data_IF_871381221211
#
_entry.id   IF_871381221211
#
_cell.length_a   1.000
_cell.length_b   1.000
_cell.length_c   1.000
_cell.angle_alpha   90.00
_cell.angle_beta   90.00
_cell.angle_gamma   90.00
#
_symmetry.space_group_name_H-M   'P 1'
#
loop_
_entity.id
_entity.type
_entity.pdbx_description
1 polymer ?
#
# COMPACT_ATOMS: atom_id res chain seq x y z
N UNK A 1 59.55 27.44 63.15
CA UNK A 1 59.77 26.83 61.41
C UNK A 1 59.00 25.80 61.41
N UNK A 2 57.48 26.46 60.70
CA UNK A 2 56.15 24.96 60.99
C UNK A 2 56.15 25.22 59.38
N UNK A 3 56.13 23.91 58.61
CA UNK A 3 55.40 24.20 57.38
C UNK A 3 53.97 23.72 57.11
N UNK A 4 52.92 24.53 56.97
CA UNK A 4 51.35 23.72 56.63
C UNK A 4 51.26 23.67 55.20
N UNK A 5 50.97 22.24 55.60
CA UNK A 5 50.46 21.53 54.26
C UNK A 5 48.88 21.71 53.44
N UNK A 6 48.72 22.34 52.62
CA UNK A 6 47.30 22.69 52.24
C UNK A 6 47.28 21.58 51.33
N UNK A 7 45.49 20.29 51.80
CA UNK A 7 45.23 19.55 51.26
C UNK A 7 44.07 20.22 49.86
N UNK A 8 44.71 19.86 49.03
CA UNK A 8 43.47 20.28 47.84
C UNK A 8 42.31 18.73 48.02
N UNK A 9 40.92 19.02 48.59
CA UNK A 9 40.18 18.26 48.03
C UNK A 9 39.42 18.44 46.38
N UNK A 10 39.71 17.20 46.24
CA UNK A 10 39.16 16.87 44.43
C UNK A 10 37.96 16.51 45.00
N UNK A 11 37.00 17.56 44.37
CA UNK A 11 35.10 17.32 44.57
C UNK A 11 35.14 16.19 42.96
N UNK A 12 34.96 15.51 43.15
CA UNK A 12 33.80 14.12 42.16
C UNK A 12 32.46 14.87 41.75
N UNK A 13 32.22 15.74 40.39
CA UNK A 13 31.39 15.95 39.95
C UNK A 13 30.89 14.54 38.60
N UNK A 14 30.37 13.96 39.37
CA UNK A 14 29.24 12.85 39.23
C UNK A 14 28.54 13.62 38.21
N UNK A 15 28.81 13.75 36.93
CA UNK A 15 27.40 14.11 35.84
C UNK A 15 26.44 12.90 36.28
N UNK A 16 25.04 13.44 35.81
CA UNK A 16 24.14 12.38 35.33
C UNK A 16 23.58 12.79 33.94
N UNK A 17 24.37 11.65 33.57
CA UNK A 17 24.06 11.09 32.05
C UNK A 17 23.01 9.98 31.73
N UNK A 18 21.78 10.17 32.14
CA UNK A 18 20.67 9.34 31.77
C UNK A 18 19.25 10.20 32.00
N UNK A 19 18.26 9.97 30.42
CA UNK A 19 17.48 10.14 30.22
C UNK A 19 16.83 10.98 28.90
N UNK A 20 17.29 10.80 28.07
CA UNK A 20 16.55 11.06 26.80
C UNK A 20 16.64 9.99 25.67
N UNK A 21 16.50 8.70 25.68
CA UNK A 21 16.52 7.68 24.99
C UNK A 21 15.27 7.23 24.69
N UNK A 22 14.32 7.17 26.28
CA UNK A 22 12.62 6.80 25.80
C UNK A 22 11.83 7.45 24.85
N UNK A 23 11.80 8.77 24.48
CA UNK A 23 10.86 9.81 24.22
C UNK A 23 10.43 9.35 22.75
N UNK A 24 11.57 9.25 22.07
CA UNK A 24 11.70 8.75 20.60
C UNK A 24 10.81 7.13 20.02
N UNK A 25 10.78 6.35 20.92
CA UNK A 25 10.11 5.29 20.41
C UNK A 25 8.58 5.23 20.92
N UNK A 26 8.07 5.96 22.09
CA UNK A 26 6.48 6.32 22.05
C UNK A 26 5.97 7.02 21.01
N UNK A 27 6.41 7.65 20.45
CA UNK A 27 6.11 8.64 19.68
C UNK A 27 6.24 8.06 17.69
N UNK A 28 6.90 7.04 17.74
CA UNK A 28 6.71 5.99 16.75
C UNK A 28 5.56 5.11 16.66
N UNK A 29 5.42 4.48 17.98
CA UNK A 29 3.98 3.20 18.30
C UNK A 29 3.10 4.32 18.12
N UNK A 30 3.01 5.54 18.47
CA UNK A 30 1.37 6.28 18.28
C UNK A 30 1.49 6.38 16.88
N UNK A 31 2.64 7.04 16.12
CA UNK A 31 2.33 7.77 14.92
C UNK A 31 1.69 6.05 13.72
N UNK A 32 2.03 4.74 14.21
CA UNK A 32 1.47 3.68 13.48
C UNK A 32 0.80 3.13 14.09
N UNK A 33 -0.37 3.48 15.13
CA UNK A 33 -1.57 3.12 15.59
C UNK A 33 -2.33 3.84 14.92
N UNK A 34 -1.88 5.28 14.69
CA UNK A 34 -2.93 6.52 14.26
C UNK A 34 -3.31 5.76 12.89
N UNK A 35 -2.07 5.25 11.84
CA UNK A 35 -3.03 4.80 10.42
C UNK A 35 -3.97 3.51 10.34
N UNK A 36 -3.83 2.90 11.30
CA UNK A 36 -4.87 1.61 10.84
C UNK A 36 -6.52 1.95 11.65
N UNK A 37 -6.86 1.78 10.41
CA UNK A 37 -8.64 1.64 10.49
C UNK A 37 -9.11 0.49 11.00
N UNK A 38 -9.93 0.86 12.42
CA UNK A 38 -10.29 -0.69 13.09
C UNK A 38 -12.01 -0.64 13.38
N UNK A 39 -12.20 -1.07 13.82
CA UNK A 39 -14.17 -1.26 13.58
C UNK A 39 -14.97 -2.78 13.77
N UNK A 40 -15.82 -3.12 13.35
CA UNK A 40 -17.12 -4.35 13.31
C UNK A 40 -17.57 -4.49 11.79
N UNK A 41 -16.78 -5.79 11.02
CA UNK A 41 -17.82 -5.91 9.91
C UNK A 41 -18.21 -7.27 9.53
N UNK A 42 -19.30 -7.02 8.88
CA UNK A 42 -19.85 -8.41 8.48
C UNK A 42 -20.04 -8.53 6.82
N UNK A 43 -19.01 -10.10 7.10
CA UNK A 43 -18.79 -10.47 5.52
C UNK A 43 -19.05 -12.17 5.79
N UNK A 44 -20.04 -12.29 4.44
CA UNK A 44 -20.90 -13.44 4.57
C UNK A 44 -22.07 -14.23 5.70
N UNK A 45 -22.25 -13.29 6.19
CA UNK A 45 -22.94 -13.26 7.63
C UNK A 45 -22.54 -13.22 9.36
N UNK A 46 -21.42 -13.03 9.20
CA UNK A 46 -20.13 -13.46 9.87
C UNK A 46 -19.77 -11.92 10.57
N UNK A 47 -20.46 -11.61 11.73
CA UNK A 47 -19.43 -9.89 11.93
C UNK A 47 -18.50 -10.23 12.83
N UNK A 48 -16.99 -9.34 12.65
CA UNK A 48 -16.24 -9.52 13.03
C UNK A 48 -15.38 -8.69 13.62
N UNK A 49 -14.63 -8.57 14.29
CA UNK A 49 -13.46 -7.13 14.35
C UNK A 49 -12.65 -7.00 12.94
N UNK A 50 -12.51 -5.99 12.36
CA UNK A 50 -11.22 -5.93 11.48
C UNK A 50 -10.26 -4.72 11.96
N UNK A 51 -9.48 -4.77 11.16
CA UNK A 51 -7.65 -4.27 11.02
C UNK A 51 -7.45 -4.04 9.56
N UNK A 52 -7.61 -2.79 9.41
CA UNK A 52 -6.71 -2.39 7.92
C UNK A 52 -5.51 -1.91 7.97
N UNK A 53 -4.34 -2.00 8.31
CA UNK A 53 -3.23 -1.59 7.62
C UNK A 53 -2.95 -0.20 6.82
N UNK A 54 -2.43 1.07 7.13
CA UNK A 54 -1.93 2.26 6.25
C UNK A 54 -0.20 2.17 6.10
N UNK A 55 -0.48 2.34 5.17
CA UNK A 55 0.77 3.16 5.05
C UNK A 55 0.52 4.92 4.60
N UNK A 56 0.94 5.82 4.64
CA UNK A 56 1.90 7.06 4.05
C UNK A 56 2.25 7.22 2.72
N UNK A 57 1.65 7.86 1.83
CA UNK A 57 2.20 8.05 0.80
C UNK A 57 4.05 8.21 0.45
N UNK A 58 4.41 9.02 1.89
CA UNK A 58 5.75 8.96 1.78
C UNK A 58 6.84 7.56 2.73
N UNK A 59 5.93 6.81 2.66
CA UNK A 59 6.60 5.20 2.79
C UNK A 59 7.08 4.47 1.15
N UNK A 60 6.93 5.55 0.02
CA UNK A 60 7.01 4.91 -0.99
C UNK A 60 7.94 6.08 -1.61
N UNK A 61 8.94 6.10 -2.08
CA UNK A 61 10.31 7.12 -2.36
C UNK A 61 10.22 6.79 -3.72
N UNK A 62 9.83 5.60 -4.45
CA UNK A 62 10.30 5.25 -5.39
C UNK A 62 9.30 6.26 -6.45
N UNK A 63 7.98 6.40 -5.66
CA UNK A 63 6.93 7.14 -6.37
C UNK A 63 7.08 8.49 -7.14
N UNK A 64 7.17 9.29 -8.22
CA UNK A 64 7.40 10.45 -8.61
C UNK A 64 6.73 11.17 -7.67
N UNK A 65 7.72 12.45 -7.48
CA UNK A 65 7.62 13.57 -6.61
C UNK A 65 5.87 14.31 -7.10
N UNK A 66 5.80 14.58 -8.06
CA UNK A 66 3.99 14.75 -8.44
C UNK A 66 3.05 13.96 -8.02
N UNK A 67 3.50 12.56 -8.52
CA UNK A 67 2.38 11.55 -7.95
C UNK A 67 2.28 11.50 -6.66
N UNK A 68 3.24 11.59 -5.95
CA UNK A 68 3.26 11.64 -4.06
C UNK A 68 2.24 12.94 -3.53
N UNK A 69 2.25 14.13 -4.56
CA UNK A 69 1.87 15.58 -3.88
C UNK A 69 0.52 15.18 -4.29
N UNK A 70 0.48 14.58 -5.67
CA UNK A 70 -1.16 14.54 -5.94
C UNK A 70 -1.53 13.45 -5.32
N UNK A 71 -1.41 12.43 -4.48
CA UNK A 71 -1.87 11.66 -3.58
C UNK A 71 -2.04 11.92 -2.21
N UNK A 72 -0.73 13.41 -1.77
CA UNK A 72 -1.22 13.60 -0.34
C UNK A 72 -2.29 14.26 -0.48
N UNK A 73 -1.99 15.35 -1.39
CA UNK A 73 -3.87 16.32 -2.08
C UNK A 73 -5.05 15.67 -1.75
N UNK A 74 -5.15 14.36 -2.13
CA UNK A 74 -6.22 13.90 -2.03
C UNK A 74 -6.82 12.98 -0.65
N UNK A 75 -5.59 12.87 0.06
CA UNK A 75 -5.45 12.59 1.39
C UNK A 75 -5.72 10.90 1.50
N UNK A 76 -4.99 10.66 0.95
CA UNK A 76 -4.48 9.05 0.39
C UNK A 76 -3.71 8.48 1.41
N UNK A 77 -4.30 7.37 1.64
CA UNK A 77 -3.52 6.58 2.33
C UNK A 77 -3.40 5.46 1.68
N UNK A 78 -2.58 4.12 1.19
CA UNK A 78 -2.14 3.07 0.80
C UNK A 78 -2.27 1.92 1.68
N UNK A 79 -3.51 0.78 1.46
CA UNK A 79 -4.12 -0.21 2.27
C UNK A 79 -3.02 -1.16 2.01
N UNK A 80 -2.56 -1.97 2.91
CA UNK A 80 -1.79 -3.39 2.78
C UNK A 80 -3.06 -4.55 3.32
N UNK A 81 -2.31 -5.50 2.69
CA UNK A 81 -3.32 -6.39 2.81
C UNK A 81 -2.75 -7.32 4.30
N UNK A 82 -3.32 -8.28 4.82
CA UNK A 82 -3.20 -9.36 6.11
C UNK A 82 -2.13 -9.76 5.84
N UNK A 83 -1.71 -9.62 4.55
CA UNK A 83 -0.42 -10.96 4.34
C UNK A 83 0.71 -10.15 4.28
N UNK A 84 0.37 -8.19 4.17
CA UNK A 84 1.72 -7.69 3.53
C UNK A 84 3.18 -8.13 4.40
N UNK A 85 3.67 -8.51 4.36
CA UNK A 85 5.36 -8.30 5.03
C UNK A 85 6.40 -6.87 3.92
N UNK A 86 6.09 -5.83 3.30
CA UNK A 86 6.34 -5.13 2.69
C UNK A 86 5.36 -4.12 2.09
N UNK A 87 5.82 -2.96 2.14
CA UNK A 87 5.00 -1.73 1.24
C UNK A 87 4.23 -2.42 0.27
N UNK A 88 3.66 -2.55 -0.28
CA UNK A 88 2.74 -2.81 -1.42
C UNK A 88 1.29 -2.42 -1.90
N UNK A 89 0.87 -2.18 -2.91
CA UNK A 89 -0.64 -1.49 -3.57
C UNK A 89 0.35 -0.65 -4.23
N UNK A 90 1.61 0.05 -4.58
CA UNK A 90 1.85 0.44 -5.97
C UNK A 90 2.68 0.05 -6.74
N UNK A 91 2.69 0.21 -8.16
CA UNK A 91 3.64 -0.29 -8.90
C UNK A 91 4.16 0.12 -10.15
N UNK A 92 4.81 0.16 -10.32
CA UNK A 92 5.40 0.64 -11.36
C UNK A 92 5.65 -0.17 -13.00
N UNK A 93 4.98 -0.02 -14.25
CA UNK A 93 4.96 -0.46 -14.73
C UNK A 93 4.40 -0.32 -16.46
N UNK A 94 4.69 -0.86 -17.54
CA UNK A 94 4.40 -0.70 -18.70
C UNK A 94 2.98 -0.71 -19.27
N UNK A 95 1.98 0.17 -18.35
CA UNK A 95 0.85 0.40 -18.31
C UNK A 95 0.10 0.80 -19.92
N UNK A 96 0.17 1.59 -20.63
CA UNK A 96 -0.41 2.19 -21.60
C UNK A 96 0.28 1.35 -23.00
N UNK A 97 1.49 1.52 -22.76
CA UNK A 97 1.95 0.96 -24.23
C UNK A 97 3.39 0.49 -23.57
N UNK A 98 4.36 -0.27 -24.28
CA UNK A 98 5.78 -1.07 -24.05
C UNK A 98 6.13 -0.05 -23.94
N UNK A 99 7.35 0.19 -22.80
CA UNK A 99 8.33 0.96 -22.69
C UNK A 99 8.05 2.58 -21.96
N UNK A 100 6.57 2.08 -21.73
CA UNK A 100 6.13 3.23 -20.84
C UNK A 100 6.17 3.47 -19.58
N UNK A 101 6.43 4.66 -18.34
CA UNK A 101 6.83 4.37 -17.41
C UNK A 101 5.27 5.22 -16.49
N UNK A 102 4.33 4.05 -16.35
CA UNK A 102 2.80 4.22 -15.65
C UNK A 102 3.48 4.08 -13.86
N UNK A 103 2.29 4.30 -13.67
CA UNK A 103 2.40 4.28 -12.01
C UNK A 103 0.25 3.77 -11.78
N UNK A 104 0.25 2.45 -10.93
CA UNK A 104 -0.63 2.55 -10.55
C UNK A 104 -0.80 2.05 -9.11
N UNK A 105 -1.76 2.86 -7.93
CA UNK A 105 -2.08 2.57 -6.52
C UNK A 105 -3.31 2.64 -6.29
N UNK A 106 -3.11 1.90 -5.20
CA UNK A 106 -4.82 1.56 -4.24
C UNK A 106 -4.22 2.57 -3.26
N UNK A 107 -5.80 3.63 -3.74
CA UNK A 107 -5.40 5.16 -2.59
C UNK A 107 -6.70 4.54 -2.00
N UNK A 108 -6.60 4.61 -0.37
CA UNK A 108 -7.64 4.81 0.68
C UNK A 108 -8.34 5.87 0.52
N UNK A 109 -9.31 6.14 0.60
CA UNK A 109 -9.72 7.50 1.02
C UNK A 109 -10.89 8.09 1.69
N UNK A 110 -11.68 8.90 2.72
CA UNK A 110 -12.90 8.50 3.06
C UNK A 110 -13.68 7.60 2.98
N UNK A 111 -13.04 6.51 4.07
CA UNK A 111 -13.49 4.94 3.75
C UNK A 111 -13.60 4.14 2.53
N UNK A 112 -13.53 4.81 1.27
CA UNK A 112 -13.36 3.93 -0.26
C UNK A 112 -11.73 3.72 -0.36
N UNK A 113 -11.27 2.82 -1.54
CA UNK A 113 -10.64 2.24 -1.56
C UNK A 113 -10.87 2.25 -3.88
N UNK A 114 -9.39 3.22 -4.28
CA UNK A 114 -9.60 3.26 -5.52
C UNK A 114 -8.60 2.73 -6.05
N UNK A 115 -8.50 2.34 -6.84
CA UNK A 115 -7.23 1.85 -8.09
C UNK A 115 -7.16 2.85 -8.91
N UNK A 116 -6.30 3.97 -8.40
CA UNK A 116 -5.63 4.73 -9.40
C UNK A 116 -4.56 4.77 -10.19
N UNK A 117 -4.66 5.15 -11.55
CA UNK A 117 -3.49 4.77 -12.71
C UNK A 117 -2.98 5.99 -13.09
N UNK A 118 -2.06 6.61 -13.10
CA UNK A 118 -1.16 7.65 -13.66
C UNK A 118 -0.07 6.98 -15.07
N UNK A 119 -0.89 7.67 -15.73
CA UNK A 119 -0.39 7.40 -17.53
C UNK A 119 0.67 8.21 -17.66
N UNK A 120 1.94 7.48 -18.49
CA UNK A 120 3.03 8.68 -18.47
C UNK A 120 2.49 9.77 -19.79
N UNK A 121 1.38 9.26 -20.90
CA UNK A 121 1.18 10.36 -21.72
C UNK A 121 0.27 11.53 -21.07
N UNK A 122 -0.61 10.87 -20.27
CA UNK A 122 -1.52 12.38 -19.54
C UNK A 122 -0.83 13.42 -19.13
N UNK A 123 -1.91 14.11 -18.06
CA UNK A 123 -1.47 15.43 -17.72
C UNK A 123 -0.59 15.12 -16.28
N UNK A 124 -0.70 14.29 -16.32
CA UNK A 124 -0.09 13.59 -14.75
C UNK A 124 -1.60 13.35 -13.67
N UNK A 125 -2.72 13.84 -14.09
CA UNK A 125 -3.61 13.54 -13.61
C UNK A 125 -4.01 11.72 -13.13
N UNK A 126 -4.57 11.67 -12.13
CA UNK A 126 -4.50 10.27 -11.90
C UNK A 126 -6.14 9.52 -12.51
N UNK A 127 -5.94 8.22 -13.78
CA UNK A 127 -7.19 7.67 -13.75
C UNK A 127 -8.20 7.15 -12.71
N UNK A 128 -9.55 7.16 -12.44
CA UNK A 128 -9.94 5.70 -11.45
C UNK A 128 -10.29 4.93 -12.07
N UNK A 129 -9.64 3.57 -11.97
CA UNK A 129 -9.99 2.19 -12.88
C UNK A 129 -11.33 1.95 -12.04
N UNK A 130 -11.38 1.44 -11.03
CA UNK A 130 -11.95 1.21 -10.14
C UNK A 130 -12.63 1.83 -8.64
N UNK A 131 -13.68 1.92 -8.19
CA UNK A 131 -13.54 2.53 -6.70
C UNK A 131 -14.62 1.49 -5.61
N UNK A 132 -14.75 1.00 -4.31
CA UNK A 132 -15.11 0.45 -3.78
C UNK A 132 -15.24 0.49 -2.14
N UNK A 133 -15.60 0.19 -1.45
CA UNK A 133 -16.23 0.96 0.03
C UNK A 133 -14.87 0.00 0.52
N UNK A 134 -14.08 0.91 1.41
CA UNK A 134 -13.13 -0.09 2.03
C UNK A 134 -13.27 -1.25 2.66
N UNK A 135 -14.47 -1.68 3.62
CA UNK A 135 -15.52 -2.75 4.47
C UNK A 135 -15.56 -3.78 3.02
N UNK A 136 -15.97 -3.42 1.89
CA UNK A 136 -16.28 -4.39 1.05
C UNK A 136 -14.78 -5.52 0.35
N UNK A 137 -13.46 -4.75 1.05
CA UNK A 137 -12.26 -5.51 0.85
C UNK A 137 -12.03 -6.18 1.77
N UNK A 138 -12.66 -6.93 3.00
CA UNK A 138 -12.24 -7.27 3.75
C UNK A 138 -12.39 -8.71 3.93
N UNK A 139 -11.44 -9.96 4.59
CA UNK A 139 -11.64 -11.32 4.49
C UNK A 139 -11.42 -11.51 5.87
N UNK A 140 -11.83 -12.44 6.32
CA UNK A 140 -11.68 -13.21 7.47
C UNK A 140 -10.35 -14.18 6.88
N UNK A 141 -9.00 -14.20 7.36
CA UNK A 141 -8.18 -15.15 6.85
C UNK A 141 -7.83 -16.70 8.57
N UNK A 142 -7.09 -17.53 7.66
CA UNK A 142 -7.09 -18.65 8.75
C UNK A 142 -6.38 -18.17 10.09
N UNK A 143 -6.81 -18.63 11.02
CA UNK A 143 -6.34 -18.36 11.91
C UNK A 143 -5.89 -17.46 13.01
N UNK A 144 -7.17 -16.64 12.25
CA UNK A 144 -7.58 -15.40 13.03
C UNK A 144 -9.05 -15.10 13.11
N UNK A 145 -9.53 -14.33 14.24
CA UNK A 145 -10.79 -13.75 14.43
C UNK A 145 -11.16 -12.42 14.16
N UNK A 146 -9.98 -11.45 13.46
CA UNK A 146 -10.07 -10.49 12.92
C UNK A 146 -10.00 -10.60 11.03
N UNK A 147 -10.57 -9.82 10.74
CA UNK A 147 -11.09 -9.70 9.14
C UNK A 147 -9.61 -8.70 9.06
N UNK A 148 -8.81 -8.73 7.79
CA UNK A 148 -7.99 -7.98 7.05
C UNK A 148 -8.61 -7.39 5.99
N UNK A 149 -7.34 -6.45 5.18
CA UNK A 149 -7.76 -6.09 4.12
C UNK A 149 -7.00 -7.15 2.50
N UNK A 150 -7.97 -7.49 1.88
CA UNK A 150 -7.85 -8.63 1.23
C UNK A 150 -7.12 -7.79 -0.23
N UNK A 151 -7.58 -6.89 -0.91
CA UNK A 151 -6.94 -6.31 -2.35
C UNK A 151 -5.61 -6.33 -2.39
N UNK A 152 -5.05 -6.17 -3.13
CA UNK A 152 -3.63 -6.34 -3.97
C UNK A 152 -3.66 -5.71 -5.28
N UNK A 153 -2.71 -5.19 -5.86
CA UNK A 153 -2.68 -5.28 -7.26
C UNK A 153 -0.48 -5.53 -7.24
N UNK A 154 -0.90 -6.13 -8.60
CA UNK A 154 0.82 -6.44 -8.48
C UNK A 154 0.67 -6.13 -10.49
N UNK A 155 1.91 -5.52 -11.31
CA UNK A 155 1.91 -5.58 -12.43
C UNK A 155 2.26 -7.48 -12.97
N UNK A 156 1.62 -7.10 -14.35
CA UNK A 156 0.79 -8.52 -14.71
C UNK A 156 1.51 -8.45 -16.40
N UNK A 157 2.37 -9.81 -16.77
CA UNK A 157 3.00 -9.62 -17.99
C UNK A 157 2.13 -9.40 -19.13
N UNK A 158 2.47 -9.29 -20.73
CA UNK A 158 2.00 -9.81 -21.97
C UNK A 158 1.92 -10.87 -21.58
N UNK A 159 2.71 -11.71 -21.47
CA UNK A 159 2.03 -13.32 -21.09
C UNK A 159 1.34 -13.86 -20.10
N UNK A 160 1.33 -13.40 -18.77
CA UNK A 160 0.28 -13.84 -18.40
C UNK A 160 -1.13 -13.46 -18.65
N UNK A 161 -1.29 -12.11 -19.06
CA UNK A 161 -2.39 -11.44 -19.16
C UNK A 161 -2.94 -12.65 -20.67
N UNK A 162 -1.81 -12.97 -21.44
CA UNK A 162 -2.19 -13.88 -22.81
C UNK A 162 -2.79 -15.41 -22.15
N UNK A 163 -2.20 -16.29 -21.17
CA UNK A 163 -2.17 -17.06 -20.50
C UNK A 163 -4.01 -17.02 -19.96
N UNK A 164 -3.90 -16.14 -19.16
CA UNK A 164 -5.73 -15.95 -18.69
C UNK A 164 -6.66 -15.86 -19.86
N UNK A 165 -5.88 -15.36 -21.36
CA UNK A 165 -6.88 -15.04 -22.47
C UNK A 165 -7.31 -16.60 -22.99
N UNK A 166 -6.38 -18.36 -22.68
CA UNK A 166 -6.33 -18.70 -23.54
C UNK A 166 -7.75 -20.11 -23.53
N UNK A 167 -8.64 -19.86 -22.68
CA UNK A 167 -9.56 -20.46 -22.34
C UNK A 167 -10.79 -19.73 -22.65
N UNK A 168 -10.85 -18.41 -23.14
CA UNK A 168 -12.18 -17.58 -23.69
C UNK A 168 -12.26 -17.65 -24.82
N UNK A 169 -13.74 -17.76 -25.06
CA UNK A 169 -14.24 -18.45 -26.55
C UNK A 169 -14.02 -17.11 -27.53
N UNK A 170 -14.18 -15.56 -27.13
CA UNK A 170 -13.46 -14.46 -27.64
C UNK A 170 -13.04 -13.49 -26.65
N UNK A 171 -11.54 -13.81 -26.55
CA UNK A 171 -10.90 -13.29 -26.10
C UNK A 171 -10.30 -11.73 -26.92
N UNK A 172 -10.28 -10.77 -25.44
CA UNK A 172 -9.77 -9.09 -25.59
C UNK A 172 -8.50 -9.92 -27.05
N UNK A 173 -8.00 -8.46 -27.63
CA UNK A 173 -7.11 -8.14 -28.46
C UNK A 173 -5.77 -8.36 -27.52
N UNK A 174 -4.51 -9.20 -27.99
CA UNK A 174 -3.41 -9.48 -26.94
C UNK A 174 -3.12 -7.87 -27.14
N UNK A 175 -1.96 -7.52 -25.77
CA UNK A 175 -1.32 -6.52 -25.74
C UNK A 175 0.40 -6.83 -25.84
N UNK A 176 1.14 -5.94 -26.13
CA UNK A 176 2.71 -6.15 -25.81
C UNK A 176 3.28 -5.49 -25.11
N UNK A 177 2.76 -5.08 -23.62
CA UNK A 177 2.79 -4.57 -22.73
C UNK A 177 2.29 -4.86 -21.67
N UNK A 178 2.50 -4.04 -20.13
CA UNK A 178 2.54 -4.94 -19.45
C UNK A 178 0.68 -4.24 -18.50
N UNK A 179 0.19 -5.23 -18.04
CA UNK A 179 -1.32 -4.53 -17.09
C UNK A 179 -1.00 -4.93 -15.53
N UNK A 180 -2.11 -5.04 -14.96
CA UNK A 180 -2.37 -5.27 -13.68
C UNK A 180 -3.23 -6.55 -13.33
N UNK A 181 -2.52 -6.97 -12.33
CA UNK A 181 -3.15 -8.12 -11.56
C UNK A 181 -3.74 -7.55 -10.67
N UNK A 182 -5.05 -7.45 -10.61
CA UNK A 182 -5.64 -6.96 -9.38
C UNK A 182 -6.65 -8.11 -8.93
N UNK A 183 -6.08 -8.22 -7.15
CA UNK A 183 -6.50 -9.89 -6.84
C UNK A 183 -7.19 -9.82 -5.52
N UNK A 184 -7.65 -10.47 -5.16
CA UNK A 184 -8.00 -10.88 -3.89
C UNK A 184 -7.07 -11.96 -3.08
N UNK A 185 -6.67 -11.45 -1.93
CA UNK A 185 -5.76 -12.71 -1.04
C UNK A 185 -6.33 -13.89 -1.24
N UNK A 186 -5.21 -15.17 -1.32
CA UNK A 186 -6.19 -16.43 -1.14
C UNK A 186 -7.55 -16.39 -2.35
N UNK A 187 -7.45 -15.72 -3.14
CA UNK A 187 -8.73 -15.63 -4.08
C UNK A 187 -9.01 -15.34 -5.49
N UNK A 188 -9.69 -15.11 -6.41
CA UNK A 188 -9.32 -14.38 -7.66
C UNK A 188 -8.51 -13.77 -7.92
N UNK A 189 -7.74 -13.86 -9.31
CA UNK A 189 -7.13 -12.41 -9.85
C UNK A 189 -7.57 -12.22 -11.26
N UNK A 190 -7.96 -10.70 -11.70
CA UNK A 190 -8.59 -10.14 -12.94
C UNK A 190 -7.71 -9.39 -13.28
N UNK A 191 -6.95 -9.67 -14.41
CA UNK A 191 -6.38 -8.82 -15.42
C UNK A 191 -6.84 -7.82 -15.60
N UNK A 192 -6.27 -6.23 -15.07
CA UNK A 192 -6.80 -5.23 -16.47
C UNK A 192 -5.58 -4.97 -16.95
N UNK A 193 -5.93 -4.83 -18.66
CA UNK A 193 -5.00 -4.19 -19.31
C UNK A 193 -5.25 -2.75 -20.40
N UNK A 194 -4.45 -1.92 -20.63
CA UNK A 194 -5.07 -0.66 -21.34
C UNK A 194 -4.88 -1.06 -22.30
N UNK A 195 -6.16 -0.65 -23.40
CA UNK A 195 -5.77 -1.18 -24.87
C UNK A 195 -7.01 -0.11 -25.69
N UNK A 196 -6.72 0.76 -26.64
CA UNK A 196 -7.63 1.23 -27.42
C UNK A 196 -8.02 2.60 -26.75
N UNK A 197 -7.20 3.16 -25.83
CA UNK A 197 -7.98 3.86 -24.45
C UNK A 197 -8.94 3.63 -23.43
N UNK A 198 -8.69 2.52 -23.13
CA UNK A 198 -9.94 2.00 -22.31
C UNK A 198 -9.46 0.87 -21.58
N UNK A 199 -9.58 0.66 -20.23
CA UNK A 199 -9.07 -0.48 -19.15
C UNK A 199 -10.18 -1.34 -20.25
N UNK A 200 -9.40 -2.76 -20.22
CA UNK A 200 -10.04 -4.26 -20.87
C UNK A 200 -9.96 -4.92 -19.32
N UNK A 201 -10.86 -6.05 -19.55
CA UNK A 201 -10.56 -7.05 -18.13
C UNK A 201 -10.72 -8.74 -18.40
N UNK A 202 -9.70 -9.19 -18.23
CA UNK A 202 -9.89 -10.63 -18.04
C UNK A 202 -10.22 -11.33 -16.92
N UNK A 203 -10.82 -12.49 -16.61
CA UNK A 203 -10.71 -12.98 -15.35
C UNK A 203 -10.02 -14.22 -15.04
N UNK A 204 -9.43 -14.89 -14.13
CA UNK A 204 -9.01 -16.29 -14.34
C UNK A 204 -10.27 -17.32 -14.32
N UNK A 205 -10.19 -18.14 -15.30
CA UNK A 205 -11.22 -19.34 -14.86
C UNK A 205 -10.21 -20.04 -13.66
N UNK A 206 -11.25 -20.70 -12.18
CA UNK A 206 -10.88 -21.39 -11.98
C UNK A 206 -10.68 -22.91 -11.84
#
# INVERSE_FOLDING_TARGET
MAMARVSLGRELIAGSLLAVSCAAGILAQDLASSLDTRGQSTVDGKTAPYLVRHLPVNAFPELPAAIQERLTRRGCMIPQTYEAHRPENVVHASLERRGSSDWAVLCSANGAVSLLVFLASGDGEATVVVTAPETSRLQMHAMSDVMGFNWAIDAATPEQIHEAQLDMHHPPPRVDHDGLADSVVEGKTVYRFFTHGAWTIVETQD
#
